data_IF_097309333306
#
_entry.id   IF_097309333306
#
_cell.length_a   1.000
_cell.length_b   1.000
_cell.length_c   1.000
_cell.angle_alpha   90.00
_cell.angle_beta   90.00
_cell.angle_gamma   90.00
#
_symmetry.space_group_name_H-M   'P 1'
#
loop_
_entity.id
_entity.type
_entity.pdbx_description
1 polymer ?
#
# COMPACT_ATOMS: atom_id res chain seq x y z
N UNK A 1 -38.78 -2.61 -53.14
CA UNK A 1 -39.42 -3.95 -52.31
C UNK A 1 -38.80 -4.97 -52.25
N UNK A 2 -37.99 -5.57 -51.47
CA UNK A 2 -38.56 -5.92 -50.30
C UNK A 2 -36.69 -6.26 -49.85
N UNK A 3 -36.04 -5.79 -48.39
CA UNK A 3 -36.09 -5.45 -47.26
C UNK A 3 -36.16 -6.76 -46.14
N UNK A 4 -34.89 -6.93 -45.51
CA UNK A 4 -34.58 -8.30 -44.56
C UNK A 4 -33.11 -8.81 -44.44
N UNK A 5 -32.53 -9.34 -43.58
CA UNK A 5 -31.68 -8.60 -42.47
C UNK A 5 -30.66 -8.73 -42.38
N UNK A 6 -30.20 -7.94 -40.93
CA UNK A 6 -29.12 -7.88 -39.96
C UNK A 6 -28.52 -9.26 -40.04
N UNK A 7 -26.88 -8.75 -40.06
CA UNK A 7 -25.83 -9.58 -38.83
C UNK A 7 -25.23 -8.11 -38.76
N UNK A 8 -25.94 -7.04 -37.72
CA UNK A 8 -25.32 -5.83 -36.67
C UNK A 8 -24.29 -7.25 -35.99
N UNK A 9 -23.04 -7.07 -36.12
CA UNK A 9 -22.22 -8.10 -35.28
C UNK A 9 -22.03 -7.39 -34.19
N UNK A 10 -23.00 -7.23 -33.12
CA UNK A 10 -22.62 -6.58 -31.43
C UNK A 10 -21.48 -7.30 -31.48
N UNK A 11 -20.15 -6.56 -31.74
CA UNK A 11 -19.24 -6.91 -30.57
C UNK A 11 -19.13 -5.83 -29.77
N UNK A 12 -19.99 -6.32 -28.58
CA UNK A 12 -19.95 -5.84 -27.52
C UNK A 12 -18.51 -6.06 -27.20
N UNK A 13 -17.68 -4.61 -27.22
CA UNK A 13 -16.45 -4.65 -26.66
C UNK A 13 -16.42 -4.85 -24.87
N UNK A 14 -16.07 -5.58 -24.64
CA UNK A 14 -15.52 -5.99 -23.46
C UNK A 14 -14.87 -5.03 -23.25
N UNK A 15 -15.28 -3.58 -22.57
CA UNK A 15 -14.59 -2.30 -22.06
C UNK A 15 -14.00 -3.25 -20.39
N UNK A 16 -12.75 -3.92 -20.99
CA UNK A 16 -12.07 -4.61 -19.52
C UNK A 16 -11.42 -2.79 -19.39
N UNK A 17 -12.19 -2.45 -18.33
CA UNK A 17 -11.35 -0.71 -18.12
C UNK A 17 -10.39 -1.77 -17.03
N UNK A 18 -8.90 -1.77 -17.93
CA UNK A 18 -7.74 -1.77 -17.08
C UNK A 18 -7.81 -1.01 -16.31
N UNK A 19 -8.24 -0.36 -15.25
CA UNK A 19 -7.43 0.79 -14.01
C UNK A 19 -6.24 0.81 -13.91
N UNK A 20 -5.08 1.29 -15.17
CA UNK A 20 -3.98 1.49 -15.41
C UNK A 20 -3.55 2.48 -14.27
N UNK A 21 -3.70 1.90 -13.32
CA UNK A 21 -2.67 2.53 -12.27
C UNK A 21 -0.95 2.58 -12.51
N UNK A 22 -0.45 3.61 -12.08
CA UNK A 22 1.19 4.18 -12.74
C UNK A 22 1.76 3.30 -11.61
N UNK A 23 2.69 2.93 -11.84
CA UNK A 23 3.63 1.91 -10.97
C UNK A 23 4.69 2.71 -10.63
N UNK A 24 5.53 3.38 -9.46
CA UNK A 24 6.59 3.92 -9.61
C UNK A 24 7.34 3.28 -8.51
N UNK A 25 8.37 2.90 -8.56
CA UNK A 25 9.20 1.81 -7.82
C UNK A 25 8.49 0.49 -7.34
N UNK A 26 8.07 0.56 -5.72
CA UNK A 26 7.62 -0.39 -5.03
C UNK A 26 5.79 0.48 -4.67
N UNK A 27 5.75 1.56 -4.83
CA UNK A 27 4.51 2.48 -4.92
C UNK A 27 3.74 2.32 -6.36
N UNK A 28 2.07 2.39 -5.66
CA UNK A 28 1.12 2.47 -6.94
C UNK A 28 0.89 4.23 -6.86
N UNK A 29 0.87 4.92 -7.77
CA UNK A 29 0.71 6.58 -7.80
C UNK A 29 -0.60 6.38 -8.24
N UNK A 30 -1.34 7.02 -7.82
CA UNK A 30 -3.06 8.06 -7.88
C UNK A 30 -2.97 9.45 -7.83
N UNK A 31 -3.73 9.66 -9.23
CA UNK A 31 -4.12 10.71 -9.15
C UNK A 31 -4.88 11.79 -8.16
N UNK A 32 -5.29 13.14 -8.67
CA UNK A 32 -5.59 13.63 -7.83
C UNK A 32 -6.76 13.39 -7.29
N UNK A 33 -7.85 12.58 -7.96
CA UNK A 33 -9.01 12.48 -8.23
C UNK A 33 -9.79 10.72 -8.43
N UNK A 34 -8.61 9.97 -8.14
CA UNK A 34 -8.65 8.60 -8.33
C UNK A 34 -9.08 8.15 -7.04
N UNK A 35 -9.93 7.20 -7.38
CA UNK A 35 -10.66 6.23 -6.02
C UNK A 35 -9.53 5.59 -5.46
N UNK A 36 -8.58 5.00 -4.39
CA UNK A 36 -8.12 4.08 -4.38
C UNK A 36 -9.35 2.89 -3.89
N UNK A 37 -8.50 1.74 -4.26
CA UNK A 37 -9.66 0.41 -3.93
C UNK A 37 -8.80 0.02 -2.55
N UNK A 38 -10.06 -0.86 -1.86
CA UNK A 38 -9.80 -1.50 -0.84
C UNK A 38 -9.02 -2.20 -0.97
N UNK A 39 -8.03 -2.31 -0.18
CA UNK A 39 -7.54 -3.20 0.08
C UNK A 39 -7.82 -4.50 1.17
N UNK A 40 -7.23 -5.69 0.34
CA UNK A 40 -7.97 -7.43 1.54
C UNK A 40 -6.84 -7.53 1.98
N UNK A 41 -6.43 -8.14 3.14
CA UNK A 41 -5.39 -9.12 4.28
C UNK A 41 -3.80 -8.14 3.89
N UNK A 42 -4.15 -6.99 3.79
CA UNK A 42 -2.93 -5.72 4.06
C UNK A 42 -3.29 -4.82 4.63
N UNK A 43 -2.14 -3.91 4.84
CA UNK A 43 -2.17 -2.27 4.75
C UNK A 43 -0.82 -1.66 3.68
N UNK A 44 -1.35 -0.15 3.98
CA UNK A 44 -0.85 0.57 3.08
C UNK A 44 -0.53 2.07 4.04
N UNK A 45 0.70 2.62 3.17
CA UNK A 45 1.16 3.55 3.59
C UNK A 45 1.55 4.48 2.29
N UNK A 46 0.89 6.05 2.08
CA UNK A 46 0.69 6.76 1.52
C UNK A 46 1.20 8.36 1.97
N UNK A 47 1.88 8.62 0.59
CA UNK A 47 2.66 10.03 0.93
C UNK A 47 2.11 11.03 -0.59
N UNK A 48 1.59 12.16 -0.29
CA UNK A 48 1.14 13.17 -1.21
C UNK A 48 2.85 13.94 -1.71
N UNK A 49 2.78 13.94 -2.89
CA UNK A 49 4.18 14.69 -3.47
C UNK A 49 3.44 15.21 -4.62
N UNK A 50 3.72 16.45 -5.03
CA UNK A 50 3.71 16.83 -6.43
C UNK A 50 1.62 17.01 -6.79
N UNK A 51 0.80 16.76 -6.02
CA UNK A 51 -0.66 16.39 -6.54
C UNK A 51 -1.04 14.93 -6.74
N UNK A 52 0.12 14.52 -6.75
CA UNK A 52 -0.36 12.66 -6.69
C UNK A 52 0.07 11.89 -5.53
N UNK A 53 -0.83 10.81 -5.03
CA UNK A 53 -0.16 10.32 -3.93
C UNK A 53 -0.43 9.02 -4.22
N UNK A 54 0.84 8.47 -3.71
CA UNK A 54 1.76 6.97 -3.99
C UNK A 54 1.68 6.17 -2.11
N UNK A 55 1.58 5.26 -2.58
CA UNK A 55 0.72 4.42 -1.83
C UNK A 55 2.18 3.24 -1.99
N UNK A 56 2.60 2.32 -1.02
CA UNK A 56 2.87 1.24 -0.66
C UNK A 56 2.20 0.48 0.22
N UNK A 57 2.11 -0.93 -0.11
CA UNK A 57 1.66 -1.57 -0.32
C UNK A 57 2.25 -3.13 0.71
N UNK A 58 1.54 -3.56 1.81
CA UNK A 58 2.12 -4.54 2.55
C UNK A 58 0.91 -5.92 3.43
N UNK A 59 1.31 -7.15 2.84
CA UNK A 59 0.41 -7.94 3.16
C UNK A 59 0.70 -8.10 5.03
N UNK A 60 -0.54 -8.68 5.16
CA UNK A 60 -0.31 -8.56 6.87
C UNK A 60 0.24 -9.94 7.45
N UNK A 61 1.31 -10.03 7.87
CA UNK A 61 2.18 -10.88 8.28
C UNK A 61 0.96 -11.76 9.92
N UNK A 62 0.79 -12.68 9.45
CA UNK A 62 0.18 -13.90 10.61
C UNK A 62 0.78 -14.47 11.71
N UNK A 63 1.15 -13.28 12.55
CA UNK A 63 2.38 -13.73 13.94
C UNK A 63 0.74 -14.09 14.75
N UNK A 64 -0.46 -13.53 14.78
CA UNK A 64 -1.23 -14.08 16.13
C UNK A 64 -2.12 -14.95 15.02
N UNK A 65 -2.68 -16.01 16.10
CA UNK A 65 -3.58 -16.71 16.18
C UNK A 65 -4.88 -16.10 16.01
N UNK A 66 -4.97 -14.85 16.35
CA UNK A 66 -6.83 -14.84 16.48
C UNK A 66 -7.01 -13.23 15.43
N UNK A 67 -5.99 -13.14 14.19
CA UNK A 67 -5.95 -12.41 13.07
C UNK A 67 -7.37 -12.54 12.01
N UNK A 68 -8.53 -12.07 12.61
CA UNK A 68 -9.59 -11.87 11.87
C UNK A 68 -9.17 -11.62 10.40
N UNK A 69 -9.64 -12.03 9.50
CA UNK A 69 -9.36 -11.28 8.43
C UNK A 69 -9.98 -10.21 8.05
N UNK A 70 -10.14 -8.78 8.56
CA UNK A 70 -10.95 -7.92 8.18
C UNK A 70 -10.61 -7.05 6.70
N UNK A 71 -11.35 -6.53 6.21
CA UNK A 71 -10.90 -5.48 4.99
C UNK A 71 -10.07 -4.50 5.46
N UNK A 72 -8.60 -4.59 5.41
CA UNK A 72 -8.03 -4.01 5.24
C UNK A 72 -6.96 -3.02 6.26
N UNK A 73 -6.62 -3.58 7.14
CA UNK A 73 -6.03 -2.65 8.13
C UNK A 73 -5.32 -4.26 9.03
N UNK A 74 -3.95 -3.61 8.96
CA UNK A 74 -3.11 -4.96 9.75
C UNK A 74 -3.40 -4.85 11.62
N UNK A 75 -4.16 -5.01 12.13
CA UNK A 75 -4.22 -4.71 13.56
C UNK A 75 -3.08 -5.56 14.27
N UNK A 76 -2.81 -4.80 15.28
CA UNK A 76 -1.90 -5.14 16.16
C UNK A 76 -2.37 -6.30 17.34
N UNK A 77 -1.44 -7.19 17.27
CA UNK A 77 -1.77 -8.22 18.37
C UNK A 77 -2.25 -8.24 20.27
N UNK A 78 -3.25 -8.46 20.55
CA UNK A 78 -3.48 -8.25 22.12
C UNK A 78 -2.38 -8.27 22.71
N UNK A 79 -2.37 -7.53 23.57
CA UNK A 79 -0.83 -7.52 24.36
C UNK A 79 0.06 -6.45 24.71
N UNK A 80 1.39 -6.51 24.06
CA UNK A 80 2.35 -5.52 24.46
C UNK A 80 3.13 -5.69 22.68
N UNK A 81 2.33 -5.39 21.67
CA UNK A 81 2.93 -5.23 20.62
C UNK A 81 2.16 -4.20 19.29
N UNK A 82 2.96 -3.85 18.66
CA UNK A 82 2.53 -2.68 17.82
C UNK A 82 2.47 -3.40 16.21
N UNK A 83 1.65 -2.62 15.68
CA UNK A 83 1.57 -2.86 14.21
C UNK A 83 2.17 -1.77 13.32
N UNK A 84 2.58 -2.11 12.57
CA UNK A 84 3.57 -1.27 11.47
C UNK A 84 3.56 -1.79 10.02
N UNK A 85 2.30 -1.32 8.85
CA UNK A 85 2.49 -1.67 7.55
C UNK A 85 2.42 -2.97 7.43
N UNK A 86 1.35 -4.18 8.02
CA UNK A 86 1.39 -5.52 7.61
C UNK A 86 2.59 -6.26 8.73
N UNK A 87 3.64 -5.49 9.67
CA UNK A 87 4.60 -6.16 10.62
C UNK A 87 4.01 -5.99 11.82
N UNK A 88 4.15 -6.68 12.86
CA UNK A 88 4.26 -6.95 14.12
C UNK A 88 5.33 -6.83 14.91
N UNK A 89 5.83 -5.68 15.68
CA UNK A 89 6.91 -5.69 16.55
C UNK A 89 5.93 -5.54 18.38
N UNK A 90 7.30 -6.20 18.72
CA UNK A 90 7.11 -6.34 20.04
C UNK A 90 7.65 -4.85 20.96
N UNK A 91 6.84 -4.75 22.35
CA UNK A 91 7.66 -3.62 23.13
C UNK A 91 8.69 -3.48 23.23
N UNK A 92 9.30 -2.17 23.11
CA UNK A 92 10.97 -1.74 23.02
C UNK A 92 11.35 -1.93 21.71
N UNK A 93 10.83 -2.28 20.34
CA UNK A 93 11.03 -3.12 19.16
C UNK A 93 11.58 -1.92 18.69
N UNK A 94 13.08 -1.28 18.20
CA UNK A 94 13.63 -0.35 17.26
C UNK A 94 13.73 -1.14 15.78
N UNK A 95 12.58 0.08 14.73
CA UNK A 95 12.77 -1.21 13.60
C UNK A 95 12.81 0.45 12.67
N UNK A 96 13.13 -0.33 11.32
CA UNK A 96 12.96 0.87 9.85
C UNK A 96 11.65 0.60 9.68
N UNK A 97 10.89 2.05 9.56
CA UNK A 97 9.45 2.33 9.23
C UNK A 97 9.17 1.87 8.12
N UNK A 98 8.26 1.82 7.39
CA UNK A 98 7.49 1.31 6.39
C UNK A 98 8.09 2.72 5.13
N UNK A 99 8.43 3.86 5.62
CA UNK A 99 8.51 5.02 4.79
C UNK A 99 10.59 4.61 4.62
N UNK A 100 10.98 3.98 4.95
CA UNK A 100 12.39 3.60 4.43
C UNK A 100 13.37 5.03 5.26
N UNK A 101 12.34 5.79 5.52
CA UNK A 101 13.33 7.33 5.70
C UNK A 101 13.26 7.48 7.36
N UNK A 102 12.20 7.26 8.78
CA UNK A 102 12.82 7.33 9.69
C UNK A 102 12.76 5.87 10.30
N UNK A 103 13.28 6.08 11.61
CA UNK A 103 13.33 4.91 12.26
C UNK A 103 12.34 4.93 13.14
N UNK A 104 11.44 3.67 13.91
CA UNK A 104 10.19 3.21 14.79
C UNK A 104 10.70 2.71 15.83
N UNK A 105 9.78 3.12 17.20
CA UNK A 105 10.24 2.60 18.36
C UNK A 105 8.78 1.95 18.24
N UNK A 106 8.49 0.64 18.81
CA UNK A 106 7.18 0.17 19.46
C UNK A 106 6.84 0.34 21.20
N UNK A 107 6.43 1.77 21.29
CA UNK A 107 5.99 2.26 22.42
C UNK A 107 5.23 1.44 23.44
N UNK A 108 5.99 1.51 24.88
CA UNK A 108 4.87 0.93 25.93
C UNK A 108 3.37 1.35 25.73
N UNK A 109 2.66 2.07 24.93
CA UNK A 109 1.37 2.76 24.80
C UNK A 109 0.71 1.88 23.71
N UNK A 110 1.51 0.68 23.07
CA UNK A 110 1.20 0.08 21.85
C UNK A 110 0.97 0.64 20.56
N UNK A 111 1.64 1.60 20.24
CA UNK A 111 1.99 2.57 19.47
C UNK A 111 2.97 2.95 18.81
N UNK A 112 3.67 2.96 17.93
CA UNK A 112 4.84 3.42 17.06
C UNK A 112 4.99 4.56 16.96
N UNK A 113 6.41 4.98 17.69
CA UNK A 113 6.80 6.48 17.42
C UNK A 113 7.79 6.52 16.46
N UNK A 114 7.81 7.40 15.36
CA UNK A 114 8.80 7.62 14.32
C UNK A 114 9.53 8.75 14.92
N UNK A 115 10.99 9.23 14.65
CA UNK A 115 11.80 9.51 14.35
C UNK A 115 11.38 11.10 13.94
N UNK A 116 10.58 11.01 12.49
CA UNK A 116 10.64 12.51 12.05
C UNK A 116 9.03 11.91 11.64
N UNK A 117 8.98 13.44 10.85
CA UNK A 117 7.49 13.51 10.26
C UNK A 117 7.15 13.21 9.44
N UNK A 118 8.06 13.30 8.21
CA UNK A 118 7.61 13.47 6.44
C UNK A 118 8.91 12.52 5.89
N UNK A 119 8.40 11.50 5.01
CA UNK A 119 9.43 11.06 3.98
C UNK A 119 9.19 11.28 2.72
N UNK A 120 10.24 11.31 1.80
CA UNK A 120 10.09 11.82 0.13
C UNK A 120 9.42 10.48 -0.14
N UNK A 121 8.75 10.79 -1.16
CA UNK A 121 8.79 9.35 -2.52
C UNK A 121 9.69 8.65 -3.02
N UNK A 122 10.88 9.22 -3.19
CA UNK A 122 12.19 8.79 -3.46
C UNK A 122 12.63 7.90 -2.19
N UNK A 123 12.62 8.04 -0.80
CA UNK A 123 13.01 7.58 0.36
C UNK A 123 12.10 6.18 0.34
N UNK A 124 10.50 5.79 0.45
CA UNK A 124 9.74 4.96 -0.05
C UNK A 124 9.39 4.13 -0.70
N UNK A 125 9.79 4.90 -2.04
CA UNK A 125 9.17 3.84 -3.26
C UNK A 125 10.72 3.95 -4.20
N UNK A 126 11.41 4.44 -4.19
CA UNK A 126 12.46 4.33 -4.97
C UNK A 126 13.63 3.95 -4.28
N UNK A 127 14.29 3.86 -2.63
CA UNK A 127 15.27 3.54 -2.32
C UNK A 127 15.93 2.16 -2.84
N UNK A 128 15.73 0.92 -3.33
CA UNK A 128 15.68 -0.10 -3.46
C UNK A 128 16.54 -0.09 -4.79
N UNK A 129 15.76 0.64 -5.78
CA UNK A 129 16.43 1.33 -6.92
C UNK A 129 18.46 1.65 -6.60
N UNK A 130 18.32 2.60 -6.10
CA UNK A 130 19.75 3.15 -5.82
C UNK A 130 20.58 2.01 -5.16
N UNK A 131 20.40 0.95 -4.73
CA UNK A 131 21.03 -0.02 -3.72
C UNK A 131 21.80 -0.59 -4.95
N UNK A 132 21.14 -1.01 -5.69
CA UNK A 132 21.07 -2.03 -7.05
C UNK A 132 21.83 -1.59 -7.84
N UNK A 133 22.41 0.18 -7.69
CA UNK A 133 23.00 1.14 -9.16
C UNK A 133 24.34 1.56 -8.33
N UNK A 134 24.55 1.20 -7.13
CA UNK A 134 26.25 1.21 -6.66
C UNK A 134 26.89 0.30 -7.50
N UNK A 135 27.96 0.82 -8.00
CA UNK A 135 28.86 0.13 -8.65
C UNK A 135 30.13 -0.98 -7.66
#
# INVERSE_FOLDING_TARGET
MVFLPMFVIYLVGLFSYCNCYEVVGRCIKFGKDEQMYTLIGGDRKCIKENGFTYCREWACHKKCSSFNNWPGICEPCPGDTCADVGQIFDKGDFFKCADNANNCQCSNNNRVKSTRKNASVKEMCLDDLRKATKP
#
